data_IF_423574452981
#
_entry.id   IF_423574452981
#
_cell.length_a   1.000
_cell.length_b   1.000
_cell.length_c   1.000
_cell.angle_alpha   90.00
_cell.angle_beta   90.00
_cell.angle_gamma   90.00
#
_symmetry.space_group_name_H-M   'P 1'
#
loop_
_entity.id
_entity.type
_entity.pdbx_description
1 polymer ?
#
# COMPACT_ATOMS: atom_id res chain seq x y z
N UNK A 1 24.68 10.43 -25.94
CA UNK A 1 25.16 10.46 -24.80
C UNK A 1 24.88 11.39 -24.00
N UNK A 2 24.77 12.79 -24.17
CA UNK A 2 24.37 13.64 -23.38
C UNK A 2 22.85 13.81 -22.93
N UNK A 3 21.86 13.36 -23.29
CA UNK A 3 20.48 13.02 -22.79
C UNK A 3 20.11 12.13 -21.39
N UNK A 4 20.64 11.23 -21.35
CA UNK A 4 21.38 10.41 -20.26
C UNK A 4 21.30 11.00 -18.91
N UNK A 5 22.34 12.24 -19.41
CA UNK A 5 22.66 13.01 -18.10
C UNK A 5 21.96 13.74 -17.40
N UNK A 6 21.26 14.71 -18.21
CA UNK A 6 19.91 15.30 -17.66
C UNK A 6 19.17 14.74 -16.84
N UNK A 7 18.74 13.65 -17.19
CA UNK A 7 17.44 12.86 -16.52
C UNK A 7 18.09 12.53 -15.07
N UNK A 8 19.46 11.79 -14.76
CA UNK A 8 20.00 11.25 -13.50
C UNK A 8 19.85 12.26 -12.76
N UNK A 9 20.44 13.64 -13.29
CA UNK A 9 20.29 14.72 -12.55
C UNK A 9 19.10 15.51 -11.82
N UNK A 10 18.17 15.51 -12.64
CA UNK A 10 16.74 15.06 -12.19
C UNK A 10 15.84 14.08 -11.05
N UNK A 11 16.51 13.48 -10.80
CA UNK A 11 15.88 12.15 -10.17
C UNK A 11 17.16 12.60 -8.64
N UNK A 12 18.10 13.02 -9.31
CA UNK A 12 18.91 13.34 -7.33
C UNK A 12 18.11 14.44 -7.16
N UNK A 13 17.76 15.01 -7.92
CA UNK A 13 16.97 16.70 -6.76
C UNK A 13 15.73 15.87 -6.44
N UNK A 14 15.29 15.40 -7.16
CA UNK A 14 13.46 14.81 -6.06
C UNK A 14 13.95 14.10 -5.63
N UNK A 15 14.59 12.80 -5.36
CA UNK A 15 15.08 12.05 -3.97
C UNK A 15 15.75 12.58 -2.72
N UNK A 16 16.20 14.11 -2.95
CA UNK A 16 16.60 14.76 -1.47
C UNK A 16 15.67 15.84 -1.07
N UNK A 17 14.27 15.98 -1.71
CA UNK A 17 13.29 17.15 -1.57
C UNK A 17 12.23 16.03 -0.65
N UNK A 18 12.18 14.78 -0.84
CA UNK A 18 10.99 14.14 0.01
C UNK A 18 11.56 13.56 1.66
N UNK A 19 11.31 14.41 2.35
CA UNK A 19 11.37 13.44 3.82
C UNK A 19 10.71 12.45 3.78
N UNK A 20 11.30 11.32 4.91
CA UNK A 20 10.58 10.34 5.62
C UNK A 20 9.76 10.36 5.95
N UNK A 21 9.60 11.68 7.06
CA UNK A 21 7.60 12.14 7.33
C UNK A 21 6.77 12.05 6.61
N UNK A 22 7.04 13.06 5.17
CA UNK A 22 6.60 13.38 3.66
C UNK A 22 5.58 12.32 3.17
N UNK A 23 6.66 11.52 3.39
CA UNK A 23 6.65 9.67 2.47
C UNK A 23 5.51 8.73 3.33
N UNK A 24 5.72 9.55 4.45
CA UNK A 24 4.90 8.74 5.91
C UNK A 24 3.13 9.49 5.47
N UNK A 25 3.31 10.36 5.56
CA UNK A 25 2.21 11.42 5.58
C UNK A 25 1.35 10.97 4.15
N UNK A 26 1.99 10.82 3.12
CA UNK A 26 1.66 10.74 1.79
C UNK A 26 0.52 9.54 1.50
N UNK A 27 1.55 8.12 2.27
CA UNK A 27 1.48 6.65 2.00
C UNK A 27 -0.21 6.73 3.19
N UNK A 28 -0.24 6.98 4.22
CA UNK A 28 -1.33 6.91 5.06
C UNK A 28 -2.23 7.81 4.43
N UNK A 29 -2.25 9.07 3.94
CA UNK A 29 -3.42 9.77 2.57
C UNK A 29 -3.90 9.13 1.75
N UNK A 30 -2.98 8.57 0.90
CA UNK A 30 -3.39 8.08 -0.09
C UNK A 30 -3.65 6.14 -0.67
N UNK A 31 -3.05 6.02 0.25
CA UNK A 31 -2.93 4.19 0.21
C UNK A 31 -3.99 3.19 0.05
N UNK A 32 -4.46 2.52 -0.82
CA UNK A 32 -5.52 2.10 -1.44
C UNK A 32 -5.84 0.91 0.20
N UNK A 33 -5.21 0.47 0.37
CA UNK A 33 -5.33 -0.90 1.37
C UNK A 33 -5.91 0.28 3.10
N UNK A 34 -5.20 1.05 3.28
CA UNK A 34 -5.56 2.21 4.30
C UNK A 34 -7.27 2.61 4.05
N UNK A 35 -7.58 2.74 2.88
CA UNK A 35 -8.85 3.14 2.59
C UNK A 35 -10.03 1.87 2.36
N UNK A 36 -9.17 1.03 2.23
CA UNK A 36 -9.74 -0.08 1.72
C UNK A 36 -10.25 -0.92 3.62
N UNK A 37 -9.55 -0.81 4.75
CA UNK A 37 -9.87 -1.03 6.19
C UNK A 37 -10.55 0.64 6.41
N UNK A 38 -10.65 1.45 6.41
CA UNK A 38 -12.03 2.45 6.69
C UNK A 38 -13.02 2.00 6.46
N UNK A 39 -13.17 1.71 4.82
CA UNK A 39 -14.56 1.39 4.55
C UNK A 39 -15.44 -0.01 5.30
N UNK A 40 -14.47 -0.92 5.27
CA UNK A 40 -14.74 -2.41 6.43
C UNK A 40 -15.22 -1.45 7.61
N UNK A 41 -14.12 -0.30 8.63
CA UNK A 41 -14.78 -0.25 9.61
C UNK A 41 -15.94 0.36 9.36
N UNK A 42 -16.12 1.26 8.71
CA UNK A 42 -17.60 1.95 8.02
C UNK A 42 -18.54 0.87 8.00
N UNK A 43 -18.70 -0.46 7.39
CA UNK A 43 -19.37 -1.32 7.38
C UNK A 43 -19.44 -1.84 8.32
N UNK A 44 -18.34 -1.63 9.51
CA UNK A 44 -18.74 -2.39 10.71
C UNK A 44 -19.55 -1.88 11.79
N UNK A 45 -19.24 -0.33 11.08
CA UNK A 45 -20.39 0.16 12.31
C UNK A 45 -21.62 0.48 11.57
N UNK A 46 -22.06 0.38 10.33
CA UNK A 46 -23.20 0.18 9.92
C UNK A 46 -24.47 -1.09 10.01
N UNK A 47 -23.02 -2.35 10.41
CA UNK A 47 -23.53 -3.33 10.93
C UNK A 47 -24.12 -3.31 12.42
N UNK A 48 -23.09 -2.80 13.25
CA UNK A 48 -23.55 -2.56 14.69
C UNK A 48 -24.45 -1.91 14.44
N UNK A 49 -25.10 -0.79 14.13
CA UNK A 49 -26.31 -0.41 14.05
C UNK A 49 -27.50 -0.60 13.97
N UNK A 50 -27.14 -2.00 12.70
CA UNK A 50 -28.49 -2.88 12.19
C UNK A 50 -28.91 -3.35 13.41
N UNK A 51 -27.64 -3.84 14.14
CA UNK A 51 -28.23 -5.22 15.64
C UNK A 51 -28.88 -3.74 16.68
N UNK A 52 -28.79 -2.62 16.85
CA UNK A 52 -29.17 -2.11 17.51
C UNK A 52 -31.39 -1.81 17.02
N UNK A 53 -31.65 -2.23 15.81
CA UNK A 53 -33.19 -2.12 15.45
C UNK A 53 -33.81 -2.74 16.47
N UNK A 54 -33.71 -4.19 16.53
CA UNK A 54 -34.76 -5.07 17.30
C UNK A 54 -35.19 -4.24 18.63
N UNK A 55 -34.43 -3.51 19.29
CA UNK A 55 -34.94 -2.38 20.09
C UNK A 55 -35.53 -1.27 20.17
N UNK A 56 -35.97 -0.92 18.77
CA UNK A 56 -37.11 -0.33 18.33
C UNK A 56 -38.02 -0.83 17.33
N UNK A 57 -39.41 -0.19 17.80
CA UNK A 57 -40.41 -0.85 16.94
C UNK A 57 -40.11 -0.94 15.59
N UNK A 58 -40.60 -1.56 14.89
CA UNK A 58 -40.56 -1.20 13.18
C UNK A 58 -42.06 -1.22 12.97
N UNK A 59 -42.35 -0.56 11.72
CA UNK A 59 -43.43 0.23 10.72
C UNK A 59 -43.45 -0.93 9.32
N UNK A 60 -44.50 -1.54 9.67
CA UNK A 60 -43.92 -2.37 8.27
C UNK A 60 -45.76 -1.70 7.80
N UNK A 61 -45.47 -1.18 6.14
CA UNK A 61 -46.40 -0.52 4.95
C UNK A 61 -46.29 -1.76 3.88
N UNK A 62 -47.52 -2.54 3.75
CA UNK A 62 -47.85 -3.35 2.83
C UNK A 62 -49.03 -2.77 1.65
N UNK A 63 -48.69 -3.02 0.48
CA UNK A 63 -49.82 -2.62 -0.22
C UNK A 63 -49.22 -3.31 -1.59
N UNK A 64 -50.82 -4.34 -1.74
CA UNK A 64 -50.85 -5.56 -2.68
C UNK A 64 -51.98 -5.16 -3.63
N UNK A 65 -51.68 -5.73 -4.74
CA UNK A 65 -52.84 -5.72 -5.76
C UNK A 65 -53.19 -6.91 -6.65
N UNK A 66 -54.53 -8.00 -6.65
CA UNK A 66 -54.64 -9.25 -6.49
C UNK A 66 -55.63 -9.21 -7.92
N UNK A 67 -55.35 -9.48 -9.22
CA UNK A 67 -56.14 -9.42 -10.67
C UNK A 67 -56.59 -11.08 -10.50
N UNK A 68 -58.07 -11.39 -10.05
CA UNK A 68 -58.04 -13.25 -10.70
C UNK A 68 -59.00 -12.66 -12.29
N UNK A 69 -58.40 -13.62 -12.61
CA UNK A 69 -59.50 -14.06 -13.94
C UNK A 69 -60.07 -15.41 -13.59
N UNK A 70 -61.13 -15.37 -13.79
CA UNK A 70 -62.42 -16.54 -13.79
C UNK A 70 -62.29 -17.21 -15.54
N UNK A 71 -61.69 -17.75 -16.15
CA UNK A 71 -62.14 -18.73 -17.23
C UNK A 71 -64.06 -18.84 -17.34
N UNK A 72 -64.71 -18.95 -16.90
CA UNK A 72 -65.74 -19.68 -16.43
C UNK A 72 -67.04 -18.31 -16.67
N UNK A 73 -66.59 -16.95 -16.47
CA UNK A 73 -67.33 -15.82 -16.53
C UNK A 73 -65.99 -14.74 -16.90
N UNK A 74 -66.56 -14.00 -17.76
CA UNK A 74 -65.75 -12.78 -18.26
C UNK A 74 -65.32 -11.84 -16.96
N UNK A 75 -65.28 -11.56 -16.05
CA UNK A 75 -65.38 -10.75 -14.81
C UNK A 75 -63.86 -10.82 -14.41
N UNK A 76 -63.33 -9.98 -14.64
CA UNK A 76 -62.04 -9.66 -14.21
C UNK A 76 -62.08 -8.39 -13.11
N UNK A 77 -62.45 -9.39 -12.18
CA UNK A 77 -61.72 -8.39 -10.46
C UNK A 77 -60.53 -8.42 -10.16
N UNK A 78 -60.67 -6.97 -10.16
CA UNK A 78 -59.58 -6.51 -9.32
C UNK A 78 -59.66 -5.94 -7.84
N UNK A 79 -58.66 -6.48 -6.96
CA UNK A 79 -58.90 -6.36 -5.07
C UNK A 79 -57.52 -5.82 -4.99
N UNK A 80 -57.48 -4.45 -4.26
CA UNK A 80 -56.49 -4.04 -3.52
C UNK A 80 -56.14 -4.33 -2.58
N UNK A 81 -55.50 -4.30 -1.17
CA UNK A 81 -55.25 -4.24 -0.06
C UNK A 81 -53.74 -3.33 0.12
N UNK A 82 -54.54 -2.21 1.45
CA UNK A 82 -53.26 -1.60 2.14
C UNK A 82 -53.57 -2.06 3.28
N UNK A 83 -52.14 -2.33 4.03
CA UNK A 83 -51.92 -2.08 5.37
C UNK A 83 -51.02 -1.89 6.06
N UNK A 84 -51.17 -1.40 7.26
CA UNK A 84 -50.13 -0.81 8.07
C UNK A 84 -49.99 -1.83 9.15
N UNK A 85 -48.99 -2.01 9.97
CA UNK A 85 -48.32 -2.82 11.03
C UNK A 85 -47.53 -2.41 11.76
N UNK A 86 -47.22 -1.84 13.01
CA UNK A 86 -46.47 -1.62 13.91
C UNK A 86 -46.18 -3.01 14.80
N UNK A 87 -44.91 -3.08 15.14
CA UNK A 87 -44.49 -4.86 15.43
C UNK A 87 -42.99 -4.21 16.76
N UNK A 88 -43.37 -4.74 18.31
CA UNK A 88 -42.44 -4.50 19.23
C UNK A 88 -42.10 -5.51 19.69
N UNK A 89 -40.64 -5.70 19.31
CA UNK A 89 -40.38 -7.76 20.46
C UNK A 89 -40.09 -6.85 21.50
N UNK A 90 -40.62 -7.17 22.81
CA UNK A 90 -40.22 -7.29 24.27
C UNK A 90 -39.03 -7.91 24.50
N UNK A 91 -38.91 -8.84 24.45
CA UNK A 91 -38.42 -9.96 24.78
C UNK A 91 -37.50 -11.46 23.79
N UNK A 92 -36.74 -11.96 23.32
CA UNK A 92 -35.93 -12.55 22.84
C UNK A 92 -34.80 -13.63 23.28
N UNK A 93 -35.29 -13.47 24.64
CA UNK A 93 -34.03 -14.82 25.40
C UNK A 93 -32.70 -14.54 25.37
N UNK A 94 -32.51 -12.74 25.62
CA UNK A 94 -31.30 -11.85 25.51
C UNK A 94 -30.65 -12.06 24.35
N UNK A 95 -31.06 -12.74 23.31
CA UNK A 95 -30.20 -12.82 21.73
C UNK A 95 -29.82 -11.80 21.71
N UNK A 96 -30.96 -10.62 21.63
CA UNK A 96 -30.54 -9.29 20.97
C UNK A 96 -29.74 -8.43 21.43
N UNK A 97 -29.91 -8.63 22.56
CA UNK A 97 -28.23 -7.91 23.48
C UNK A 97 -27.31 -8.64 23.25
N UNK A 98 -27.15 -10.06 23.45
CA UNK A 98 -25.94 -10.72 22.92
C UNK A 98 -25.31 -10.45 21.46
N UNK A 99 -26.14 -10.63 20.87
CA UNK A 99 -25.76 -10.38 19.29
C UNK A 99 -25.39 -8.82 19.08
N UNK A 100 -25.95 -7.98 19.67
CA UNK A 100 -25.47 -6.13 20.31
C UNK A 100 -24.01 -6.61 20.43
N UNK A 101 -23.17 -7.21 21.49
CA UNK A 101 -22.28 -7.02 22.37
C UNK A 101 -21.27 -7.84 21.08
N UNK A 102 -22.32 -8.97 20.67
CA UNK A 102 -20.83 -9.71 19.20
C UNK A 102 -20.46 -8.66 18.06
N UNK A 103 -21.57 -7.54 17.69
CA UNK A 103 -21.21 -6.86 16.62
C UNK A 103 -20.63 -5.69 17.08
N UNK A 104 -20.56 -5.08 18.79
CA UNK A 104 -19.66 -4.05 19.24
C UNK A 104 -18.46 -4.89 19.31
N UNK A 105 -18.02 -5.77 19.77
CA UNK A 105 -16.62 -6.44 19.43
C UNK A 105 -16.07 -6.41 18.10
N UNK A 106 -16.98 -6.95 17.09
CA UNK A 106 -16.53 -6.80 15.57
C UNK A 106 -15.99 -5.57 15.38
N UNK A 107 -16.99 -4.57 15.55
CA UNK A 107 -16.39 -3.42 15.21
C UNK A 107 -15.02 -3.29 16.12
N UNK A 108 -15.01 -3.30 17.17
CA UNK A 108 -13.75 -2.78 18.31
C UNK A 108 -12.35 -3.66 17.28
N UNK A 109 -12.86 -5.20 16.78
CA UNK A 109 -11.79 -6.01 16.16
C UNK A 109 -11.44 -4.97 14.76
N UNK A 110 -12.36 -4.22 14.00
CA UNK A 110 -11.76 -3.96 12.61
C UNK A 110 -11.14 -2.81 12.89
N UNK A 111 -11.51 -1.71 13.89
CA UNK A 111 -10.83 -0.85 14.66
C UNK A 111 -9.23 -0.88 14.80
N UNK A 112 -9.01 -1.87 15.08
CA UNK A 112 -7.92 -2.89 15.60
C UNK A 112 -6.85 -3.05 14.11
N UNK A 113 -8.07 -3.43 13.12
CA UNK A 113 -7.33 -3.79 12.25
C UNK A 113 -6.78 -2.64 11.54
N UNK A 114 -7.66 -1.73 11.32
CA UNK A 114 -7.27 -0.48 10.35
C UNK A 114 -5.84 0.35 11.28
N UNK A 115 -5.81 0.50 12.24
CA UNK A 115 -4.61 0.66 13.36
C UNK A 115 -3.32 -0.46 12.68
N UNK A 116 -3.88 -1.59 12.97
CA UNK A 116 -2.06 -2.66 12.29
C UNK A 116 -2.34 -2.45 11.17
N UNK A 117 -2.78 -2.06 10.37
CA UNK A 117 -2.63 -1.71 8.88
C UNK A 117 -2.04 -0.55 8.70
N UNK A 118 -2.29 0.71 9.50
CA UNK A 118 -1.67 2.03 9.40
C UNK A 118 0.15 1.77 9.99
N UNK A 119 0.17 0.88 11.12
CA UNK A 119 1.76 0.75 11.68
C UNK A 119 2.65 -0.31 10.25
N UNK A 120 1.62 -1.43 9.99
CA UNK A 120 2.38 -2.21 8.47
C UNK A 120 2.93 -1.27 7.45
N UNK A 121 1.84 -0.42 6.98
CA UNK A 121 2.48 0.38 6.02
C UNK A 121 3.34 1.38 6.72
N UNK A 122 3.79 1.89 7.40
CA UNK A 122 4.52 3.22 8.62
C UNK A 122 5.57 2.38 8.33
N UNK A 123 5.36 0.92 8.44
CA UNK A 123 7.04 -0.11 8.59
C UNK A 123 7.30 0.13 7.23
N UNK A 124 6.54 -0.42 6.37
CA UNK A 124 6.79 -0.72 4.73
C UNK A 124 7.53 0.29 4.57
N UNK A 125 7.10 1.90 4.50
CA UNK A 125 7.84 2.89 4.04
C UNK A 125 9.03 3.22 4.76
N UNK A 126 9.44 3.16 5.86
CA UNK A 126 10.30 3.37 6.05
C UNK A 126 11.21 2.29 5.89
N UNK A 127 11.22 1.10 5.89
CA UNK A 127 12.01 0.54 5.23
C UNK A 127 12.16 0.31 3.76
N UNK A 128 11.65 1.01 2.51
CA UNK A 128 11.48 0.93 1.17
C UNK A 128 12.58 2.72 1.37
N UNK A 129 12.08 3.61 1.68
CA UNK A 129 13.35 4.78 2.17
C UNK A 129 14.61 4.24 2.32
N UNK A 130 14.48 3.94 3.66
CA UNK A 130 16.14 3.17 4.07
C UNK A 130 16.76 2.61 2.95
N UNK A 131 15.98 1.37 2.31
CA UNK A 131 16.38 0.63 1.11
C UNK A 131 16.88 2.23 -0.05
N UNK A 132 16.27 2.94 -0.30
CA UNK A 132 16.54 3.82 -1.28
C UNK A 132 18.12 4.27 -0.97
N UNK A 133 18.26 5.28 0.24
CA UNK A 133 19.18 5.79 0.56
C UNK A 133 20.22 4.67 0.57
N UNK A 134 20.30 3.41 1.29
CA UNK A 134 21.27 2.55 1.04
C UNK A 134 21.94 2.03 0.04
N UNK A 135 21.09 1.91 -1.18
CA UNK A 135 21.57 2.12 -2.65
C UNK A 135 22.28 3.20 -3.53
N UNK A 136 21.39 4.93 -2.86
CA UNK A 136 22.27 5.92 -3.34
C UNK A 136 23.65 6.08 -2.74
N UNK A 137 23.87 4.94 -1.52
CA UNK A 137 25.14 5.40 -0.85
C UNK A 137 26.24 4.17 -1.35
N UNK A 138 25.48 2.96 -1.65
CA UNK A 138 26.42 2.13 -2.57
C UNK A 138 26.96 2.89 -3.84
N UNK A 139 25.87 3.60 -4.72
CA UNK A 139 26.52 4.37 -5.92
C UNK A 139 27.28 5.20 -5.27
N UNK A 140 27.45 5.99 -4.52
CA UNK A 140 28.46 6.96 -3.77
C UNK A 140 29.59 6.56 -3.54
N UNK A 141 29.98 5.53 -2.99
CA UNK A 141 30.94 4.48 -2.91
C UNK A 141 31.70 3.75 -4.09
N UNK A 142 31.03 3.12 -4.70
CA UNK A 142 31.45 2.43 -6.30
C UNK A 142 31.87 3.56 -7.07
N UNK A 143 31.61 5.21 -6.95
CA UNK A 143 32.08 6.08 -7.98
C UNK A 143 33.17 6.55 -7.43
N UNK A 144 33.70 6.68 -5.51
CA UNK A 144 34.73 7.10 -4.98
C UNK A 144 35.69 5.72 -5.28
N UNK A 145 35.50 4.51 -5.66
CA UNK A 145 36.29 3.75 -5.74
C UNK A 145 36.61 3.49 -6.97
N UNK A 146 36.47 3.65 -8.08
CA UNK A 146 36.07 3.81 -8.98
C UNK A 146 37.04 5.00 -9.62
N UNK A 147 37.15 5.93 -8.83
CA UNK A 147 38.24 6.95 -8.89
C UNK A 147 39.74 6.67 -8.66
N UNK A 148 39.35 6.37 -7.24
CA UNK A 148 40.58 5.40 -6.71
C UNK A 148 41.27 4.60 -7.89
N UNK A 149 41.01 3.71 -8.16
CA UNK A 149 41.19 2.56 -9.02
C UNK A 149 42.06 3.01 -10.38
N UNK A 150 41.19 4.56 -10.79
CA UNK A 150 41.70 4.74 -12.14
C UNK A 150 42.90 5.45 -11.83
N UNK A 151 43.38 6.63 -10.78
CA UNK A 151 44.41 7.03 -10.18
C UNK A 151 45.20 5.62 -10.07
N UNK A 152 45.34 4.91 -9.35
CA UNK A 152 46.00 3.79 -9.25
C UNK A 152 46.42 2.59 -10.62
N UNK A 153 45.58 3.23 -11.59
CA UNK A 153 45.86 1.90 -12.95
C UNK A 153 46.42 3.03 -13.58
N UNK A 154 46.37 4.22 -13.54
CA UNK A 154 47.22 5.28 -14.03
C UNK A 154 48.90 5.42 -13.60
N UNK A 155 49.14 5.33 -12.23
CA UNK A 155 50.35 5.38 -11.53
C UNK A 155 50.95 3.84 -11.65
N UNK A 156 50.41 2.76 -11.72
CA UNK A 156 50.56 1.48 -11.97
C UNK A 156 51.06 1.50 -13.79
N UNK A 157 50.68 1.72 -14.81
CA UNK A 157 50.88 1.97 -15.56
C UNK A 157 52.17 2.74 -15.98
N UNK A 158 52.44 3.82 -15.42
CA UNK A 158 53.73 4.32 -15.52
C UNK A 158 55.41 4.04 -14.64
N UNK A 159 54.83 3.03 -13.75
CA UNK A 159 55.69 2.13 -13.38
C UNK A 159 55.86 0.80 -14.02
N UNK A 160 55.31 0.53 -14.98
CA UNK A 160 55.67 -0.80 -15.66
C UNK A 160 55.98 -0.26 -16.67
N UNK A 161 55.58 0.92 -17.08
CA UNK A 161 56.22 1.30 -18.25
C UNK A 161 58.04 1.85 -17.94
N UNK A 162 58.12 2.28 -17.38
CA UNK A 162 59.90 2.12 -16.39
C UNK A 162 60.39 1.23 -15.98
N UNK A 163 59.99 -0.24 -15.88
CA UNK A 163 60.23 -1.89 -15.84
C UNK A 163 60.19 -1.62 -14.13
N UNK A 164 59.23 -0.98 -13.32
CA UNK A 164 59.71 -0.57 -11.54
C UNK A 164 58.24 -1.73 -10.76
N UNK A 165 57.53 -2.87 -12.20
CA UNK A 165 56.64 -3.41 -11.66
C UNK A 165 56.14 -4.47 -13.38
N UNK A 166 55.88 -5.54 -12.28
CA UNK A 166 55.45 -6.87 -13.72
C UNK A 166 53.90 -6.33 -14.46
N UNK A 167 54.07 -6.75 -15.36
CA UNK A 167 52.37 -6.93 -16.07
C UNK A 167 51.67 -7.28 -15.48
N UNK A 168 51.48 -8.35 -14.72
CA UNK A 168 50.71 -8.66 -14.02
C UNK A 168 49.82 -8.05 -13.11
N UNK A 169 50.90 -7.33 -12.01
CA UNK A 169 50.32 -6.36 -11.11
C UNK A 169 49.81 -5.23 -11.56
N UNK A 170 49.83 -4.53 -13.00
CA UNK A 170 49.06 -3.40 -14.01
C UNK A 170 47.43 -4.35 -14.16
N UNK A 171 47.70 -5.79 -14.45
CA UNK A 171 46.89 -6.75 -14.80
C UNK A 171 45.40 -6.30 -14.13
N UNK A 172 45.93 -6.80 -12.21
CA UNK A 172 45.10 -7.08 -11.65
C UNK A 172 44.54 -5.60 -10.95
N UNK A 173 44.88 -4.53 -11.51
CA UNK A 173 44.20 -3.17 -11.25
C UNK A 173 43.31 -2.92 -12.00
N UNK A 174 43.48 -3.37 -13.49
CA UNK A 174 42.41 -2.97 -14.75
C UNK A 174 41.27 -3.86 -13.96
N UNK A 175 41.58 -5.52 -13.70
CA UNK A 175 40.46 -6.24 -13.28
C UNK A 175 39.72 -5.84 -12.19
N UNK A 176 40.26 -5.11 -11.47
CA UNK A 176 39.67 -4.58 -10.03
C UNK A 176 38.65 -3.29 -10.47
N UNK A 177 38.80 -2.06 -11.17
CA UNK A 177 38.29 -1.33 -12.10
C UNK A 177 36.93 -1.92 -12.76
N UNK A 178 37.62 -2.70 -13.65
CA UNK A 178 36.65 -3.41 -14.38
C UNK A 178 35.36 -4.03 -13.72
N UNK A 179 35.30 -4.64 -12.30
CA UNK A 179 34.40 -4.77 -11.30
C UNK A 179 34.15 -4.28 -10.92
N UNK A 180 34.72 -2.87 -10.10
CA UNK A 180 34.01 -1.60 -10.15
C UNK A 180 32.95 -1.12 -10.84
N UNK A 181 33.51 -1.19 -11.85
CA UNK A 181 32.33 -0.58 -13.36
C UNK A 181 31.09 -1.39 -12.88
N UNK A 182 31.43 -2.77 -13.20
CA UNK A 182 30.32 -3.69 -13.41
C UNK A 182 29.37 -3.19 -12.36
N UNK A 183 30.11 -3.13 -10.92
CA UNK A 183 29.33 -3.00 -9.79
C UNK A 183 28.33 -1.47 -9.42
N UNK A 184 29.19 -0.59 -10.24
CA UNK A 184 28.63 0.63 -9.88
C UNK A 184 27.35 0.57 -10.99
N UNK A 185 27.32 0.02 -12.29
CA UNK A 185 26.10 -0.40 -13.18
C UNK A 185 25.03 -0.93 -12.40
N UNK A 186 25.54 -2.09 -12.13
CA UNK A 186 24.75 -2.85 -10.75
C UNK A 186 23.96 -1.98 -9.91
N UNK A 187 24.19 -1.20 -9.26
CA UNK A 187 23.76 -0.35 -7.84
C UNK A 187 23.20 0.65 -9.04
N UNK A 188 23.75 1.54 -9.93
CA UNK A 188 22.92 2.60 -10.64
C UNK A 188 21.53 1.89 -10.93
N UNK A 189 21.72 0.78 -11.46
CA UNK A 189 20.23 0.11 -11.48
C UNK A 189 18.90 -0.39 -11.03
N UNK A 190 19.71 -1.09 -9.51
CA UNK A 190 18.83 -0.98 -8.57
C UNK A 190 18.59 -0.42 -7.83
N UNK A 191 19.50 0.94 -7.67
CA UNK A 191 18.72 2.27 -7.30
C UNK A 191 17.70 3.11 -8.08
N UNK A 192 17.36 2.67 -9.57
CA UNK A 192 16.20 3.43 -10.45
C UNK A 192 15.37 2.51 -10.12
N UNK A 193 15.11 1.12 -9.68
CA UNK A 193 14.01 -0.07 -9.15
C UNK A 193 13.96 0.15 -7.71
N UNK A 194 14.63 0.93 -7.10
CA UNK A 194 14.00 0.82 -5.47
C UNK A 194 13.20 1.73 -4.65
#
# INVERSE_FOLDING_TARGET
MFRIFGILSLLYGILNALSLQEAIDLTLRHNPSIKEQEYLLQESRANYKSYQSPFYPSLNVTYGTKTSNRIQRADKKTSGNLGANVQYNLFNGFSDVYNLKSAKALLQSQDYQLEATREDMILLVKSAYINVLRQAKNVEIAEQSKVLLEEQRRTNAEFYRVGLIQKNDLLKIEVELNNTLQNLLNYQSTLIYA
#
